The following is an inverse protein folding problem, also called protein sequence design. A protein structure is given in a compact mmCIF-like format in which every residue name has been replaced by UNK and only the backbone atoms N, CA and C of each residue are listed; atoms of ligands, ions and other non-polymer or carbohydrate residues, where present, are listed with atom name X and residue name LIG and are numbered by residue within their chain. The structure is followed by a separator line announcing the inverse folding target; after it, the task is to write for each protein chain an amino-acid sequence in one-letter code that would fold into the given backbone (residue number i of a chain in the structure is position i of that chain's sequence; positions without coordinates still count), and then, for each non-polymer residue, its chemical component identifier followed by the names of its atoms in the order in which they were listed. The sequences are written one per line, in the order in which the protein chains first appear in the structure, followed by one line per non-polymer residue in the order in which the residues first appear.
data_IF_922881085580
#
_entry.id   IF_922881085580
#
_cell.length_a   1.000
_cell.length_b   1.000
_cell.length_c   1.000
_cell.angle_alpha   90.00
_cell.angle_beta   90.00
_cell.angle_gamma   90.00
#
_symmetry.space_group_name_H-M   'P 1'
#
loop_
_entity.id
_entity.type
_entity.pdbx_description
1 polymer ?
#
# COMPACT_ATOMS: atom_id res chain seq x y z
N UNK A 1 15.77 1.90 9.39
CA UNK A 1 15.50 1.10 8.05
C UNK A 1 15.53 1.50 7.23
N UNK A 2 15.58 1.67 5.85
CA UNK A 2 15.58 1.61 4.86
C UNK A 2 14.35 1.38 4.28
N UNK A 3 13.52 2.43 3.79
CA UNK A 3 12.30 2.56 2.93
C UNK A 3 12.77 1.58 1.49
N UNK A 4 12.15 0.71 1.65
CA UNK A 4 12.30 -0.40 0.06
C UNK A 4 11.19 0.27 -0.79
N UNK A 5 11.87 1.12 -1.32
CA UNK A 5 11.24 1.49 -2.55
C UNK A 5 11.58 1.18 -3.61
N UNK A 6 10.10 0.70 -4.26
CA UNK A 6 10.27 -0.03 -5.81
C UNK A 6 9.62 0.78 -6.55
N UNK A 7 10.70 0.92 -7.48
CA UNK A 7 9.95 1.81 -8.66
C UNK A 7 8.60 0.71 -9.97
N UNK A 8 7.61 0.85 -10.17
CA UNK A 8 6.81 0.80 -10.86
C UNK A 8 5.88 1.49 -11.86
N UNK A 9 6.09 1.35 -13.13
CA UNK A 9 5.65 2.56 -14.11
C UNK A 9 3.96 1.41 -14.46
N UNK A 10 3.33 2.02 -14.13
CA UNK A 10 1.32 1.77 -14.76
C UNK A 10 1.39 1.54 -15.86
N UNK A 11 0.71 1.29 -16.59
CA UNK A 11 0.20 1.49 -17.94
C UNK A 11 0.42 2.03 -18.96
N UNK A 12 0.25 3.69 -18.23
CA UNK A 12 0.13 4.82 -18.71
C UNK A 12 1.60 5.08 -18.71
N UNK A 13 2.54 4.28 -18.17
CA UNK A 13 3.98 4.51 -18.70
C UNK A 13 4.33 5.39 -17.07
N UNK A 14 3.71 6.34 -16.39
CA UNK A 14 3.85 7.04 -15.40
C UNK A 14 4.82 5.97 -14.26
N UNK A 15 5.90 6.19 -14.26
CA UNK A 15 6.21 5.44 -12.60
C UNK A 15 6.39 6.23 -11.31
N UNK A 16 5.95 5.29 -10.97
CA UNK A 16 5.40 5.76 -9.36
C UNK A 16 6.65 4.62 -8.63
N UNK A 17 6.48 5.19 -7.19
CA UNK A 17 7.44 4.75 -6.35
C UNK A 17 6.18 3.68 -5.44
N UNK A 18 6.51 2.19 -5.57
CA UNK A 18 6.37 1.68 -4.05
C UNK A 18 6.75 1.54 -3.02
N UNK A 19 6.08 1.46 -2.23
CA UNK A 19 6.16 1.15 -0.72
C UNK A 19 5.12 0.59 0.12
N UNK A 20 5.97 -0.77 0.82
CA UNK A 20 4.92 -1.42 1.16
C UNK A 20 5.34 -1.28 3.00
N UNK A 21 4.16 -0.96 3.73
CA UNK A 21 4.03 -0.87 4.99
C UNK A 21 3.26 -2.07 5.64
N UNK A 22 3.39 -2.53 7.00
CA UNK A 22 2.91 -3.66 8.01
C UNK A 22 2.40 -2.99 9.18
N UNK A 23 1.28 -2.19 8.78
CA UNK A 23 1.10 -1.66 10.19
C UNK A 23 0.20 -3.52 11.04
N UNK A 24 0.31 -4.49 10.77
CA UNK A 24 0.13 -5.43 11.55
C UNK A 24 0.66 -6.53 10.94
N UNK A 25 0.66 -7.66 11.82
CA UNK A 25 1.06 -9.12 11.09
C UNK A 25 0.50 -9.99 9.44
N UNK A 26 -0.26 -9.39 9.30
CA UNK A 26 -1.54 -9.99 8.37
C UNK A 26 -2.06 -8.87 7.23
N UNK A 27 -1.78 -7.43 7.82
CA UNK A 27 -1.92 -6.32 6.72
C UNK A 27 -1.13 -5.97 6.14
N UNK A 28 -0.83 -5.77 4.98
CA UNK A 28 0.21 -5.05 3.96
C UNK A 28 -0.33 -3.55 3.49
N UNK A 29 0.05 -2.66 3.64
CA UNK A 29 -0.77 -1.68 2.56
C UNK A 29 0.72 -1.18 1.65
N UNK A 30 0.29 -0.87 0.66
CA UNK A 30 0.94 -0.59 -0.59
C UNK A 30 0.58 0.83 -0.60
N UNK A 31 1.76 1.63 -0.82
CA UNK A 31 1.54 2.63 -1.08
C UNK A 31 2.32 3.09 -2.39
N UNK A 32 1.81 3.74 -3.12
CA UNK A 32 2.04 4.56 -4.93
C UNK A 32 2.65 5.44 -4.32
N UNK A 33 3.53 6.17 -4.89
CA UNK A 33 4.26 7.25 -5.01
C UNK A 33 4.02 8.10 -5.78
N UNK A 34 3.52 9.23 -6.48
CA UNK A 34 3.39 9.58 -7.65
C UNK A 34 4.61 10.61 -8.05
N UNK A 35 5.30 10.32 -9.21
CA UNK A 35 6.55 11.29 -9.39
C UNK A 35 6.77 12.62 -9.80
N UNK A 36 5.07 13.02 -9.77
CA UNK A 36 5.14 14.55 -9.69
C UNK A 36 4.50 15.41 -8.45
N UNK A 37 4.62 14.23 -7.85
CA UNK A 37 3.89 14.66 -6.26
C UNK A 37 4.97 15.44 -5.57
N UNK A 38 5.40 16.70 -5.52
CA UNK A 38 6.16 17.14 -4.49
C UNK A 38 5.33 17.18 -3.12
N UNK A 39 4.05 17.26 -3.65
CA UNK A 39 2.93 17.46 -2.56
C UNK A 39 2.01 15.65 -2.39
N UNK A 40 2.33 14.92 -1.09
CA UNK A 40 1.82 13.58 -1.02
C UNK A 40 0.67 13.53 -1.66
N UNK A 41 -0.51 14.22 -2.25
CA UNK A 41 -1.91 14.01 -2.68
C UNK A 41 -2.24 13.43 -3.33
N UNK A 42 -0.97 12.96 -4.76
CA UNK A 42 -1.50 12.37 -5.71
C UNK A 42 -1.27 10.82 -5.68
N UNK A 43 -0.66 10.47 -3.86
CA UNK A 43 -0.20 9.12 -4.05
C UNK A 43 -1.22 8.40 -3.51
N UNK A 44 -1.36 6.94 -4.01
CA UNK A 44 -2.34 6.33 -3.82
C UNK A 44 -1.94 5.28 -2.85
N UNK A 45 -3.37 4.27 -2.02
CA UNK A 45 -2.55 3.43 -1.34
C UNK A 45 -3.74 2.02 -1.93
N UNK A 46 -2.92 0.75 -1.56
CA UNK A 46 -3.73 -0.18 -1.56
C UNK A 46 -3.72 -1.21 -0.01
N UNK A 47 -4.77 -1.87 0.34
CA UNK A 47 -4.56 -2.94 1.19
C UNK A 47 -4.24 -3.99 0.61
N UNK A 48 -3.10 -4.81 0.94
CA UNK A 48 -2.77 -6.48 0.43
C UNK A 48 -3.11 -7.12 1.83
N UNK A 49 -3.80 -8.23 1.55
CA UNK A 49 -4.08 -8.83 3.05
C UNK A 49 -3.27 -10.38 2.66
N UNK A 50 -2.46 -10.53 3.45
CA UNK A 50 -1.31 -11.85 3.04
C UNK A 50 -2.23 -12.57 3.43
N UNK A 51 -2.34 -14.03 2.69
CA UNK A 51 -3.11 -15.03 2.76
C UNK A 51 -2.05 -16.57 2.95
N UNK A 52 -0.46 -16.18 3.26
CA UNK A 52 0.59 -17.00 3.14
C UNK A 52 -0.05 -17.92 4.47
N UNK A 53 0.97 -19.06 4.95
CA UNK A 53 0.86 -19.55 6.39
C UNK A 53 1.16 -19.06 7.44
N UNK A 54 2.23 -18.02 7.38
CA UNK A 54 2.87 -16.84 8.08
C UNK A 54 1.29 -16.14 8.36
N UNK A 55 0.31 -15.93 7.75
CA UNK A 55 -1.08 -15.09 8.14
C UNK A 55 -1.33 -15.79 9.61
N UNK A 56 -1.66 -17.31 9.60
CA UNK A 56 -1.99 -17.92 10.80
C UNK A 56 -0.98 -17.18 12.33
N UNK A 57 0.22 -16.56 12.19
CA UNK A 57 1.23 -16.17 13.65
C UNK A 57 1.43 -14.71 13.65
N UNK A 58 0.32 -14.12 14.51
CA UNK A 58 0.47 -12.77 15.32
C UNK A 58 2.11 -12.68 15.30
N UNK A 59 3.02 -13.82 16.02
CA UNK A 59 4.20 -13.76 16.13
C UNK A 59 5.56 -13.67 14.85
N UNK A 60 4.87 -13.96 13.88
CA UNK A 60 6.13 -14.27 12.24
C UNK A 60 6.02 -12.97 11.55
N UNK A 61 6.70 -12.32 12.26
CA UNK A 61 6.71 -10.83 11.12
C UNK A 61 6.93 -11.12 9.66
N UNK A 62 6.02 -11.11 9.07
CA UNK A 62 6.57 -11.47 7.29
C UNK A 62 7.22 -9.80 7.36
N UNK A 63 8.37 -10.20 6.81
CA UNK A 63 9.09 -8.82 6.41
C UNK A 63 8.58 -8.33 5.07
N UNK A 64 8.65 -6.91 5.25
CA UNK A 64 8.29 -6.03 4.07
C UNK A 64 8.84 -6.66 2.56
N UNK A 65 9.65 -6.93 2.62
CA UNK A 65 10.56 -7.44 1.65
C UNK A 65 9.77 -8.51 1.16
N UNK A 66 9.77 -9.44 2.19
CA UNK A 66 8.81 -10.74 1.19
C UNK A 66 7.50 -10.17 0.86
N UNK A 67 7.27 -9.52 0.96
CA UNK A 67 5.95 -8.91 0.68
C UNK A 67 5.98 -8.44 -0.33
N UNK A 68 6.97 -7.82 -0.93
CA UNK A 68 7.64 -7.03 -2.18
C UNK A 68 7.96 -7.78 -2.99
N UNK A 69 8.66 -8.99 -2.41
CA UNK A 69 8.67 -10.66 -3.49
C UNK A 69 7.77 -10.81 -4.38
N UNK A 70 6.79 -11.23 -3.44
CA UNK A 70 5.47 -11.33 -3.97
C UNK A 70 4.86 -10.67 -4.69
N UNK A 71 4.62 -9.71 -4.66
CA UNK A 71 3.97 -8.74 -5.56
C UNK A 71 4.98 -8.47 -6.89
N UNK A 72 4.38 -9.13 -7.22
CA UNK A 72 5.12 -9.26 -8.70
C UNK A 72 4.46 -7.91 -9.58
N UNK A 73 4.75 -7.80 -10.83
CA UNK A 73 4.39 -6.87 -11.62
C UNK A 73 2.67 -6.83 -12.02
N UNK A 74 2.34 -8.03 -12.45
CA UNK A 74 0.52 -8.12 -12.47
C UNK A 74 -0.18 -7.88 -11.38
N UNK A 75 0.39 -8.36 -10.35
CA UNK A 75 -0.12 -7.93 -8.92
C UNK A 75 -0.32 -6.60 -8.76
N UNK A 76 0.79 -6.25 -8.83
CA UNK A 76 1.03 -4.49 -8.59
C UNK A 76 -0.13 -3.91 -9.42
N UNK A 77 -0.59 -3.74 -10.92
CA UNK A 77 -1.06 -3.28 -11.45
C UNK A 77 -2.39 -3.69 -11.39
N UNK A 78 -2.90 -4.58 -10.54
CA UNK A 78 -4.10 -5.11 -9.57
C UNK A 78 -4.48 -4.24 -8.41
N UNK A 79 -3.87 -4.53 -8.38
CA UNK A 79 -3.43 -3.58 -6.78
C UNK A 79 -3.68 -1.98 -7.14
N UNK A 80 -2.68 -1.52 -7.99
CA UNK A 80 -2.95 0.13 -8.38
C UNK A 80 -4.25 0.06 -9.27
N UNK A 81 -4.42 -0.22 -9.91
CA UNK A 81 -5.91 -0.19 -10.48
C UNK A 81 -7.27 -0.55 -9.02
N UNK A 82 -6.97 -1.05 -8.07
CA UNK A 82 -7.67 -1.24 -7.21
C UNK A 82 -7.84 0.04 -6.06
N UNK A 83 -6.47 0.82 -6.12
CA UNK A 83 -5.76 1.57 -4.94
C UNK A 83 -6.78 2.83 -5.08
N UNK A 84 -6.79 3.08 -3.74
CA UNK A 84 -7.43 4.73 -3.47
C UNK A 84 -6.83 5.80 -3.35
N UNK A 85 -6.60 6.99 -3.58
CA UNK A 85 -6.32 8.14 -3.40
C UNK A 85 -6.00 8.49 -1.73
N UNK A 86 -4.52 8.77 -1.97
CA UNK A 86 -4.34 9.26 -0.66
C UNK A 86 -5.11 10.77 -0.07
N UNK A 87 -6.49 10.70 -0.49
CA UNK A 87 -6.99 11.86 -0.06
C UNK A 87 -6.32 12.83 1.45
N UNK A 88 -5.88 13.89 1.68
CA UNK A 88 -5.71 14.00 2.87
C UNK A 88 -6.53 14.69 3.95
N UNK A 89 -7.79 13.97 3.72
CA UNK A 89 -8.92 14.27 4.55
C UNK A 89 -10.26 13.75 3.96
N UNK A 90 -10.44 12.41 5.03
CA UNK A 90 -11.97 12.13 5.10
C UNK A 90 -11.48 10.92 6.76
N UNK A 91 -11.50 11.62 7.84
CA UNK A 91 -11.70 10.49 9.04
C UNK A 91 -13.05 10.37 9.05
N UNK A 92 -14.38 9.32 8.67
CA UNK A 92 -15.18 9.11 8.98
C UNK A 92 -15.48 8.95 10.26
N UNK A 93 -15.02 9.22 11.02
CA UNK A 93 -15.28 9.03 12.54
C UNK A 93 -15.73 10.09 13.69
N UNK A 94 -16.47 11.38 13.09
CA UNK A 94 -16.65 11.99 14.17
C UNK A 94 -18.28 12.82 13.68
N UNK A 95 -19.04 12.19 13.43
CA UNK A 95 -20.18 13.05 13.68
C UNK A 95 -21.85 12.60 13.42
N UNK A 96 -21.77 11.44 14.09
CA UNK A 96 -22.86 10.83 14.46
C UNK A 96 -23.62 10.75 15.73
N UNK A 97 -23.74 12.26 16.62
CA UNK A 97 -24.26 11.88 18.02
C UNK A 97 -25.15 13.04 17.64
N UNK A 98 -26.46 12.55 17.25
CA UNK A 98 -27.79 13.63 17.71
C UNK A 98 -28.54 13.30 17.94
N UNK A 99 -29.13 13.34 19.14
CA UNK A 99 -30.45 12.86 19.86
C UNK A 99 -30.36 13.01 21.61
#
# INVERSE_FOLDING_TARGET
MARDIRAFADADGTNWGVEVRMPSASNAMVMFRHPGGGTGRLDRYAWYHWHGPESRSVTSRVSPATVMKTLGHPELEVLFRRSMPVSAGTHPLNEHRTG
#
